data_IF_226942072105
#
_entry.id   IF_226942072105
#
_cell.length_a   1.000
_cell.length_b   1.000
_cell.length_c   1.000
_cell.angle_alpha   90.00
_cell.angle_beta   90.00
_cell.angle_gamma   90.00
#
_symmetry.space_group_name_H-M   'P 1'
#
loop_
_entity.id
_entity.type
_entity.pdbx_description
1 polymer ?
#
# COMPACT_ATOMS: atom_id res chain seq x y z
N UNK A 1 -11.53 -39.99 -7.03
CA UNK A 1 -11.29 -38.62 -6.53
C UNK A 1 -9.66 -38.81 -5.30
N UNK A 2 -8.90 -38.13 -6.14
CA UNK A 2 -7.32 -37.53 -5.42
C UNK A 2 -7.60 -36.72 -4.74
N UNK A 3 -8.12 -36.81 -3.48
CA UNK A 3 -8.55 -36.67 -2.13
C UNK A 3 -6.46 -35.83 -1.68
N UNK A 4 -5.82 -36.14 -1.47
CA UNK A 4 -4.45 -35.56 -1.77
C UNK A 4 -4.15 -33.82 -2.03
N UNK A 5 -4.81 -33.89 -3.62
CA UNK A 5 -4.51 -33.28 -4.30
C UNK A 5 -5.34 -31.53 -3.71
N UNK A 6 -6.72 -31.86 -3.84
CA UNK A 6 -8.02 -30.88 -3.13
C UNK A 6 -7.53 -30.84 -1.74
N UNK A 7 -6.81 -31.39 -1.17
CA UNK A 7 -6.47 -31.30 0.59
C UNK A 7 -5.30 -30.13 0.73
N UNK A 8 -4.09 -30.41 -0.20
CA UNK A 8 -2.76 -29.86 -0.45
C UNK A 8 -3.15 -28.48 -1.38
N UNK A 9 -4.37 -28.49 -1.84
CA UNK A 9 -4.90 -27.17 -2.54
C UNK A 9 -5.15 -26.46 -1.37
N UNK A 10 -5.94 -26.77 -0.26
CA UNK A 10 -6.54 -25.87 0.63
C UNK A 10 -5.85 -25.65 1.55
N UNK A 11 -4.72 -26.09 2.02
CA UNK A 11 -3.70 -26.32 2.71
C UNK A 11 -3.09 -24.81 2.24
N UNK A 12 -2.38 -24.77 1.23
CA UNK A 12 -1.97 -23.70 0.19
C UNK A 12 -2.85 -22.26 0.49
N UNK A 13 -3.81 -22.72 0.16
CA UNK A 13 -4.93 -21.47 -0.14
C UNK A 13 -5.01 -20.97 1.82
N UNK A 14 -5.23 -21.83 2.74
CA UNK A 14 -5.33 -21.58 3.99
C UNK A 14 -3.60 -20.50 4.27
N UNK A 15 -2.65 -21.33 4.18
CA UNK A 15 -1.23 -20.63 4.08
C UNK A 15 -1.33 -18.65 3.59
N UNK A 16 -2.06 -18.66 2.20
CA UNK A 16 -2.05 -17.67 1.75
C UNK A 16 -3.11 -16.45 2.09
N UNK A 17 -4.03 -17.41 3.13
CA UNK A 17 -5.52 -16.39 3.52
C UNK A 17 -4.10 -15.56 4.69
N UNK A 18 -4.03 -16.54 5.55
CA UNK A 18 -3.28 -16.01 6.81
C UNK A 18 -2.03 -15.16 6.31
N UNK A 19 -1.43 -15.28 5.33
CA UNK A 19 -0.52 -14.10 4.77
C UNK A 19 -1.44 -13.13 4.36
N UNK A 20 -2.39 -12.80 3.67
CA UNK A 20 -3.38 -12.05 3.28
C UNK A 20 -3.48 -11.08 4.48
N UNK A 21 -3.86 -12.04 5.84
CA UNK A 21 -4.41 -11.55 7.13
C UNK A 21 -3.41 -10.31 7.96
N UNK A 22 -2.13 -11.33 7.66
CA UNK A 22 -0.89 -10.44 8.22
C UNK A 22 -0.55 -9.44 7.93
N UNK A 23 -0.15 -9.61 6.13
CA UNK A 23 0.16 -8.14 5.44
C UNK A 23 -1.07 -7.23 5.62
N UNK A 24 -2.26 -7.52 5.53
CA UNK A 24 -3.60 -6.45 5.75
C UNK A 24 -3.00 -5.71 7.03
N UNK A 25 -3.00 -5.93 8.09
CA UNK A 25 -2.44 -5.39 9.65
C UNK A 25 -1.17 -4.84 8.94
N UNK A 26 -0.41 -5.16 9.01
CA UNK A 26 1.57 -4.71 8.74
C UNK A 26 1.01 -3.37 7.49
N UNK A 27 0.40 -4.02 6.45
CA UNK A 27 0.25 -2.76 5.58
C UNK A 27 -0.50 -1.22 6.27
N UNK A 28 -1.29 -1.39 6.77
CA UNK A 28 -2.56 -0.29 7.70
C UNK A 28 -1.45 0.10 8.55
N UNK A 29 -0.60 -0.84 9.39
CA UNK A 29 0.35 0.30 10.48
C UNK A 29 1.39 0.82 9.54
N UNK A 30 2.10 0.84 8.54
CA UNK A 30 3.01 0.90 7.94
C UNK A 30 2.32 2.52 7.10
N UNK A 31 1.12 2.49 6.82
CA UNK A 31 0.36 3.56 6.26
C UNK A 31 -0.17 4.66 7.25
N UNK A 32 -0.47 4.25 8.83
CA UNK A 32 -0.37 4.54 9.64
C UNK A 32 0.50 5.71 9.72
N UNK A 33 1.97 5.06 10.20
CA UNK A 33 3.31 5.32 10.18
C UNK A 33 3.38 6.57 9.47
N UNK A 34 3.24 6.88 8.18
CA UNK A 34 3.76 7.06 6.56
C UNK A 34 2.52 9.00 7.08
N UNK A 35 1.14 8.69 8.02
CA UNK A 35 0.45 10.27 7.80
C UNK A 35 0.89 11.23 8.32
N UNK A 36 1.40 11.28 9.46
CA UNK A 36 2.41 12.39 9.70
C UNK A 36 3.57 13.01 8.98
N UNK A 37 4.07 11.63 8.39
CA UNK A 37 5.60 12.50 7.29
C UNK A 37 4.58 13.42 6.24
N UNK A 38 3.65 12.73 5.72
CA UNK A 38 2.93 13.03 4.38
C UNK A 38 2.56 14.78 5.03
N UNK A 39 2.04 14.72 6.41
CA UNK A 39 1.36 15.74 6.62
C UNK A 39 2.50 16.78 6.54
N UNK A 40 3.92 16.49 7.20
CA UNK A 40 4.69 17.33 7.84
C UNK A 40 4.82 17.37 6.06
N UNK A 41 5.16 17.18 5.04
CA UNK A 41 5.25 17.32 3.75
C UNK A 41 4.59 18.98 3.37
N UNK A 42 3.44 18.37 3.19
CA UNK A 42 2.21 19.65 3.55
C UNK A 42 2.70 21.18 3.93
N UNK A 43 3.20 20.60 5.21
CA UNK A 43 3.64 22.13 6.19
C UNK A 43 4.70 22.67 5.60
N UNK A 44 5.59 21.96 5.23
CA UNK A 44 6.66 22.25 4.98
C UNK A 44 6.99 23.01 3.03
N UNK A 45 5.67 22.62 2.54
CA UNK A 45 5.17 23.05 1.20
C UNK A 45 4.55 24.41 1.60
N UNK A 46 3.76 24.45 2.48
CA UNK A 46 2.53 25.68 2.93
C UNK A 46 3.79 26.81 3.20
N UNK A 47 5.10 26.80 4.25
CA UNK A 47 6.33 27.30 4.77
C UNK A 47 7.20 27.71 3.86
N UNK A 48 7.78 27.10 2.54
CA UNK A 48 8.26 27.49 1.22
C UNK A 48 7.43 28.36 0.21
N UNK A 49 5.91 28.22 0.47
CA UNK A 49 5.00 29.34 -0.17
C UNK A 49 4.82 30.21 0.73
N UNK A 50 4.96 30.20 1.91
CA UNK A 50 4.94 31.67 3.05
C UNK A 50 6.31 32.19 2.68
N UNK A 51 7.69 31.65 2.55
CA UNK A 51 8.81 32.63 2.38
C UNK A 51 8.98 33.27 1.06
N UNK A 52 8.22 32.88 -0.12
CA UNK A 52 8.23 32.90 -1.56
C UNK A 52 7.17 34.36 -1.70
N UNK A 53 6.65 34.60 -0.85
CA UNK A 53 5.49 35.51 -0.54
C UNK A 53 5.68 36.70 0.26
N UNK A 54 6.91 36.55 0.95
CA UNK A 54 7.72 37.49 1.96
C UNK A 54 8.68 38.65 1.03
N UNK A 55 8.57 39.60 1.30
CA UNK A 55 9.81 40.77 1.15
C UNK A 55 10.41 40.67 2.21
N UNK A 56 11.54 40.04 2.52
CA UNK A 56 12.70 40.17 3.48
C UNK A 56 12.79 41.65 3.89
N UNK A 57 12.91 42.20 2.58
CA UNK A 57 13.95 43.68 2.48
C UNK A 57 12.99 44.48 3.27
N UNK A 58 11.77 44.38 3.39
CA UNK A 58 10.86 45.93 3.84
C UNK A 58 10.29 45.29 5.36
N UNK A 59 11.10 43.90 5.78
CA UNK A 59 10.85 43.80 7.48
C UNK A 59 12.08 44.57 8.00
N UNK A 60 11.81 44.10 9.42
CA UNK A 60 13.30 44.11 10.44
C UNK A 60 13.97 43.03 10.20
N UNK A 61 13.81 42.11 9.65
CA UNK A 61 15.10 41.32 9.14
C UNK A 61 15.99 41.83 8.01
N UNK A 62 15.83 42.69 7.48
CA UNK A 62 16.45 43.66 6.25
C UNK A 62 17.80 43.17 6.63
N UNK A 63 18.07 43.44 7.91
CA UNK A 63 19.73 43.19 8.58
C UNK A 63 20.19 41.80 8.35
N UNK A 64 19.62 40.88 7.93
CA UNK A 64 20.16 39.96 7.21
C UNK A 64 19.99 39.21 5.75
N UNK A 65 20.57 40.04 5.07
CA UNK A 65 20.54 39.82 3.48
C UNK A 65 20.20 38.51 2.76
N UNK A 66 20.89 37.25 3.21
CA UNK A 66 20.97 36.07 2.78
C UNK A 66 19.72 35.23 3.50
N UNK A 67 19.16 35.67 4.73
CA UNK A 67 18.30 35.10 5.17
C UNK A 67 17.27 33.57 4.55
N UNK A 68 16.46 34.78 3.14
CA UNK A 68 15.70 34.22 2.96
C UNK A 68 15.99 32.63 1.62
N UNK A 69 17.63 33.37 0.92
CA UNK A 69 17.85 32.32 0.60
C UNK A 69 18.31 30.60 1.12
N UNK A 70 19.23 31.18 3.20
CA UNK A 70 19.50 30.16 3.71
C UNK A 70 18.38 29.54 4.40
N UNK A 71 16.71 30.22 4.77
CA UNK A 71 15.92 29.61 5.02
C UNK A 71 15.25 28.50 3.89
N UNK A 72 15.01 29.16 2.95
CA UNK A 72 15.03 28.22 1.89
C UNK A 72 16.03 26.84 1.52
N UNK A 73 16.92 27.11 1.34
CA UNK A 73 17.96 25.99 1.98
C UNK A 73 17.64 24.76 2.98
N UNK A 74 17.38 25.70 4.02
CA UNK A 74 16.85 24.21 5.19
C UNK A 74 15.43 23.89 4.51
N UNK A 75 14.86 24.66 4.43
CA UNK A 75 13.32 23.95 4.28
C UNK A 75 13.37 22.53 3.36
N UNK A 76 13.75 23.05 1.87
CA UNK A 76 14.49 21.89 0.87
C UNK A 76 15.25 20.68 1.68
N UNK A 77 16.16 21.18 2.36
CA UNK A 77 16.96 20.01 3.31
C UNK A 77 15.72 19.20 3.86
N UNK A 78 14.92 19.61 5.17
CA UNK A 78 13.72 18.87 5.58
C UNK A 78 12.93 18.24 4.57
N UNK A 79 12.73 19.07 3.01
CA UNK A 79 11.99 17.97 2.61
C UNK A 79 12.54 16.93 1.94
N UNK A 80 13.48 16.71 1.63
CA UNK A 80 14.67 15.60 1.40
C UNK A 80 14.89 14.21 2.46
N UNK A 81 14.36 15.27 3.92
CA UNK A 81 15.13 14.42 5.01
C UNK A 81 13.54 13.06 5.20
N UNK A 82 12.38 14.24 5.04
CA UNK A 82 10.91 13.36 4.70
C UNK A 82 10.37 12.52 3.90
N UNK A 83 10.65 13.12 2.45
CA UNK A 83 10.85 12.12 1.72
C UNK A 83 12.06 11.31 1.50
N UNK A 84 13.05 10.78 2.19
CA UNK A 84 13.96 9.86 2.35
C UNK A 84 13.35 9.12 3.58
N UNK A 85 12.59 9.33 4.51
CA UNK A 85 11.77 8.55 5.61
C UNK A 85 10.62 7.60 4.63
N UNK A 86 9.90 8.91 3.74
CA UNK A 86 8.48 8.33 3.52
C UNK A 86 9.13 6.68 2.16
N UNK A 87 10.45 7.17 1.31
CA UNK A 87 10.73 6.34 0.73
C UNK A 87 11.60 4.60 1.35
N UNK A 88 11.53 5.03 2.61
CA UNK A 88 11.98 4.10 3.16
C UNK A 88 10.33 2.81 3.77
N UNK A 89 9.32 3.83 4.16
CA UNK A 89 7.97 3.49 4.35
C UNK A 89 7.55 2.61 2.77
N UNK A 90 7.48 3.01 2.06
CA UNK A 90 7.55 2.38 0.64
C UNK A 90 7.95 1.56 0.07
N UNK A 91 9.53 0.84 0.31
CA UNK A 91 10.60 0.00 0.90
C UNK A 91 10.01 -0.97 1.74
N UNK A 92 9.11 -0.65 2.54
CA UNK A 92 8.52 -1.81 3.34
C UNK A 92 7.25 -2.36 2.90
N UNK A 93 6.14 -1.37 2.45
CA UNK A 93 5.35 -1.66 1.63
C UNK A 93 5.44 -2.78 0.41
N UNK A 94 6.62 -2.13 0.03
CA UNK A 94 7.07 -2.81 -1.20
C UNK A 94 7.10 -4.52 -0.81
N UNK A 95 7.66 -4.69 0.38
CA UNK A 95 7.94 -6.19 0.98
C UNK A 95 7.10 -7.05 1.11
N UNK A 96 6.09 -6.44 1.32
CA UNK A 96 4.29 -6.84 1.90
C UNK A 96 4.36 -7.03 0.76
N UNK A 97 3.56 -5.94 -0.49
CA UNK A 97 3.90 -6.77 -1.61
C UNK A 97 4.11 -7.99 -2.11
N UNK A 98 5.41 -8.15 -2.38
CA UNK A 98 5.91 -9.03 -2.81
C UNK A 98 5.84 -10.22 -2.18
N UNK A 99 5.76 -10.42 -0.91
CA UNK A 99 5.37 -11.48 0.13
C UNK A 99 4.26 -11.94 -0.30
N UNK A 100 3.29 -11.73 -0.54
CA UNK A 100 1.63 -11.84 -0.67
C UNK A 100 1.57 -12.31 -2.28
N UNK A 101 2.13 -11.29 -3.41
CA UNK A 101 2.48 -11.94 -4.51
C UNK A 101 3.42 -13.28 -4.73
N UNK A 102 3.90 -13.60 -3.85
CA UNK A 102 5.11 -14.85 -4.11
C UNK A 102 4.01 -15.73 -3.36
N UNK A 103 3.24 -15.73 -2.81
CA UNK A 103 2.12 -16.78 -2.08
C UNK A 103 1.00 -16.86 -2.99
N UNK A 104 0.28 -15.86 -3.43
CA UNK A 104 -0.63 -16.08 -4.38
C UNK A 104 0.03 -16.76 -5.41
N UNK A 105 1.12 -16.49 -6.43
CA UNK A 105 1.75 -17.07 -7.40
C UNK A 105 2.32 -18.27 -7.09
N UNK A 106 2.53 -18.72 -5.86
CA UNK A 106 2.50 -20.40 -5.77
C UNK A 106 1.29 -20.84 -5.59
N UNK A 107 0.25 -20.88 -4.86
CA UNK A 107 -0.89 -21.66 -4.92
C UNK A 107 -1.52 -21.38 -6.14
N UNK A 108 -1.38 -20.02 -7.13
CA UNK A 108 -1.67 -20.23 -8.76
C UNK A 108 -1.27 -21.60 -9.61
N UNK A 109 0.11 -21.21 -9.35
CA UNK A 109 1.07 -22.77 -9.64
C UNK A 109 0.59 -24.11 -9.34
N UNK A 110 0.36 -24.32 -7.86
CA UNK A 110 0.01 -25.35 -7.75
C UNK A 110 -1.34 -25.94 -8.55
N UNK A 111 -2.32 -25.43 -8.63
CA UNK A 111 -3.61 -25.50 -9.45
C UNK A 111 -3.00 -25.71 -10.98
N UNK A 112 -2.16 -24.56 -11.35
CA UNK A 112 -1.86 -25.01 -13.18
C UNK A 112 -1.49 -26.23 -13.32
N UNK A 113 -0.66 -26.86 -12.02
CA UNK A 113 0.19 -28.62 -12.25
C UNK A 113 -0.64 -29.33 -11.62
N UNK A 114 -1.89 -29.00 -11.80
CA UNK A 114 -2.90 -30.23 -10.27
C UNK A 114 -3.91 -29.94 -11.56
N UNK A 115 -4.29 -29.49 -12.64
CA UNK A 115 -5.93 -29.36 -13.60
C UNK A 115 -6.34 -30.80 -13.72
N UNK A 116 -5.40 -31.67 -13.87
CA UNK A 116 -6.20 -33.01 -14.11
C UNK A 116 -6.80 -33.90 -12.34
N UNK A 117 -6.53 -33.22 -11.02
CA UNK A 117 -7.07 -33.50 -10.22
C UNK A 117 -8.05 -32.81 -9.57
N UNK A 118 -7.71 -31.25 -9.88
CA UNK A 118 -8.11 -29.91 -9.63
C UNK A 118 -9.10 -29.52 -11.05
N UNK A 119 -10.18 -30.41 -11.11
CA UNK A 119 -11.14 -30.43 -12.51
C UNK A 119 -12.04 -29.19 -12.02
N UNK A 120 -12.27 -28.74 -12.84
CA UNK A 120 -14.08 -27.71 -12.45
C UNK A 120 -14.97 -27.91 -11.74
N UNK A 121 -15.37 -29.04 -11.90
CA UNK A 121 -16.24 -29.61 -11.08
C UNK A 121 -16.15 -29.04 -9.68
N UNK A 122 -14.84 -29.96 -9.07
CA UNK A 122 -14.04 -30.13 -7.91
C UNK A 122 -13.72 -28.65 -7.71
N UNK A 123 -13.40 -27.37 -8.58
CA UNK A 123 -13.03 -26.36 -7.75
C UNK A 123 -14.09 -25.31 -7.56
N UNK A 124 -15.26 -25.93 -8.13
CA UNK A 124 -16.24 -25.45 -8.18
C UNK A 124 -17.26 -25.46 -6.64
N UNK A 125 -16.89 -26.58 -5.77
CA UNK A 125 -17.50 -27.45 -5.12
C UNK A 125 -17.77 -26.61 -3.70
N UNK A 126 -18.51 -26.40 -3.65
CA UNK A 126 -18.69 -25.26 -1.91
C UNK A 126 -19.47 -25.82 -0.62
N UNK A 127 -18.83 -25.86 0.57
CA UNK A 127 -19.54 -26.51 1.68
C UNK A 127 -19.40 -25.36 3.01
N UNK A 128 -20.28 -25.83 3.72
CA UNK A 128 -20.70 -24.86 4.72
C UNK A 128 -19.51 -24.45 5.69
N UNK A 129 -18.71 -24.75 5.81
CA UNK A 129 -17.17 -24.17 6.11
C UNK A 129 -15.78 -23.99 5.59
N UNK A 130 -16.41 -23.98 3.76
CA UNK A 130 -15.22 -23.79 3.39
C UNK A 130 -15.85 -23.21 1.84
N UNK A 131 -15.74 -21.81 1.31
CA UNK A 131 -15.51 -21.65 0.29
C UNK A 131 -15.21 -22.14 -1.41
N UNK A 132 -15.47 -21.92 -2.07
CA UNK A 132 -15.06 -22.76 -3.28
C UNK A 132 -13.63 -22.55 -3.72
N UNK A 133 -12.73 -23.42 -3.92
CA UNK A 133 -11.51 -22.96 -4.19
C UNK A 133 -10.73 -21.96 -5.59
N UNK A 134 -12.27 -21.72 -6.64
CA UNK A 134 -12.50 -21.38 -7.52
C UNK A 134 -12.53 -19.59 -7.08
N UNK A 135 -13.82 -19.49 -5.73
CA UNK A 135 -13.81 -18.05 -5.66
C UNK A 135 -12.35 -17.78 -4.88
N UNK A 136 -12.03 -18.90 -3.56
CA UNK A 136 -11.30 -18.61 -3.09
C UNK A 136 -9.47 -17.81 -3.86
N UNK A 137 -9.41 -18.40 -4.76
CA UNK A 137 -8.00 -18.17 -6.03
C UNK A 137 -8.98 -16.48 -6.36
N UNK A 138 -10.06 -16.38 -7.10
CA UNK A 138 -10.57 -15.11 -7.44
C UNK A 138 -10.43 -13.76 -6.47
N UNK A 139 -10.31 -14.06 -5.00
CA UNK A 139 -10.57 -13.15 -3.93
C UNK A 139 -8.87 -13.08 -3.83
N UNK A 140 -8.19 -13.91 -3.61
CA UNK A 140 -6.33 -13.98 -3.82
C UNK A 140 -5.93 -13.09 -5.04
N UNK A 141 -6.59 -13.08 -5.89
CA UNK A 141 -5.96 -12.39 -7.16
C UNK A 141 -6.25 -10.83 -7.36
N UNK A 142 -7.85 -10.83 -6.77
CA UNK A 142 -8.21 -9.39 -6.43
C UNK A 142 -7.92 -8.78 -5.75
N UNK A 143 -7.15 -9.02 -4.30
CA UNK A 143 -6.44 -8.97 -3.06
C UNK A 143 -5.23 -8.35 -3.53
N UNK A 144 -4.36 -9.06 -4.40
CA UNK A 144 -3.63 -9.04 -4.89
C UNK A 144 -2.92 -7.87 -5.59
N UNK A 145 -4.00 -7.78 -6.15
CA UNK A 145 -4.19 -6.58 -7.35
C UNK A 145 -4.48 -4.99 -7.02
N UNK A 146 -5.23 -4.88 -5.58
CA UNK A 146 -6.14 -4.21 -4.56
C UNK A 146 -4.28 -3.76 -4.27
N UNK A 147 -3.96 -4.28 -3.61
CA UNK A 147 -2.12 -4.00 -2.87
C UNK A 147 -0.81 -3.42 -3.94
N UNK A 148 -0.90 -4.27 -4.81
CA UNK A 148 -0.32 -3.75 -6.36
C UNK A 148 -1.23 -2.27 -6.81
N UNK A 149 -2.25 -1.71 -6.74
CA UNK A 149 -2.63 -0.65 -7.28
C UNK A 149 -2.52 0.48 -5.97
N UNK A 150 -2.42 -0.31 -5.11
CA UNK A 150 -2.30 1.09 -3.93
C UNK A 150 -1.08 1.27 -3.50
N UNK A 151 0.12 0.18 -4.15
CA UNK A 151 1.39 0.58 -3.46
C UNK A 151 2.09 1.61 -5.23
N UNK A 152 0.98 1.27 -6.56
CA UNK A 152 1.94 1.95 -7.49
C UNK A 152 1.31 3.59 -7.31
N UNK A 153 0.36 3.69 -7.30
CA UNK A 153 -0.40 5.20 -6.95
C UNK A 153 0.31 6.22 -6.18
N UNK A 154 0.78 5.56 -4.78
CA UNK A 154 1.26 6.30 -3.72
C UNK A 154 2.97 6.59 -4.31
N UNK A 155 2.93 5.37 -4.82
CA UNK A 155 5.10 5.82 -5.42
C UNK A 155 4.79 6.55 -6.03
N UNK A 156 3.61 6.56 -7.55
CA UNK A 156 3.75 7.26 -8.53
C UNK A 156 3.67 8.92 -7.97
N UNK A 157 2.90 8.97 -6.94
CA UNK A 157 2.49 10.83 -6.01
C UNK A 157 4.23 10.69 -5.27
N UNK A 158 4.78 10.23 -4.93
CA UNK A 158 5.87 10.19 -4.46
C UNK A 158 7.10 10.65 -5.42
N UNK A 159 6.98 10.16 -6.45
CA UNK A 159 8.32 10.31 -7.82
C UNK A 159 8.06 11.40 -8.56
N UNK A 160 6.72 11.65 -8.94
CA UNK A 160 6.16 12.89 -9.64
C UNK A 160 6.22 14.62 -8.50
N UNK A 161 6.60 14.37 -6.98
CA UNK A 161 7.15 15.75 -6.14
C UNK A 161 8.47 15.66 -6.59
N UNK A 162 8.34 17.27 -7.28
CA UNK A 162 9.58 18.02 -7.55
C UNK A 162 9.47 19.31 -6.53
N UNK A 163 10.65 19.38 -6.21
CA UNK A 163 11.32 20.41 -4.85
C UNK A 163 10.91 22.28 -5.34
N UNK A 164 10.98 22.03 -6.82
CA UNK A 164 10.54 23.45 -7.63
C UNK A 164 9.23 23.83 -7.99
N UNK A 165 8.45 22.68 -7.52
CA UNK A 165 6.78 22.48 -7.62
C UNK A 165 6.74 22.72 -6.24
N UNK A 166 6.26 24.26 -5.41
CA UNK A 166 5.68 24.16 -4.09
C UNK A 166 4.09 23.78 -4.30
N UNK A 167 3.51 23.98 -4.95
CA UNK A 167 2.02 23.58 -5.26
C UNK A 167 2.01 22.16 -4.73
N UNK A 168 2.55 21.45 -5.66
CA UNK A 168 2.40 20.00 -5.53
C UNK A 168 3.21 19.20 -3.77
N UNK A 169 3.92 20.15 -3.41
CA UNK A 169 4.51 19.51 -2.17
C UNK A 169 3.47 19.81 -0.90
N UNK A 170 2.84 20.68 -1.18
CA UNK A 170 1.46 21.31 -0.42
C UNK A 170 0.58 20.59 -0.31
N UNK A 171 -0.14 20.02 -1.61
CA UNK A 171 -1.29 19.15 -1.48
C UNK A 171 -0.93 17.49 -1.64
N UNK A 172 0.15 17.37 -1.07
CA UNK A 172 0.83 15.57 -0.94
C UNK A 172 -0.30 15.14 0.19
N UNK A 173 -0.82 16.06 1.26
CA UNK A 173 -1.59 15.42 2.18
C UNK A 173 -2.81 14.42 1.59
N UNK A 174 -3.48 15.60 0.71
CA UNK A 174 -4.82 15.28 0.27
C UNK A 174 -4.81 14.71 -0.84
N UNK A 175 -3.79 14.52 -1.68
CA UNK A 175 -3.61 13.38 -2.91
C UNK A 175 -3.37 12.29 -2.53
N UNK A 176 -2.28 11.79 -0.82
CA UNK A 176 -1.93 10.86 -0.45
C UNK A 176 -3.04 9.96 -0.07
N UNK A 177 -4.57 10.81 0.48
CA UNK A 177 -5.46 10.74 1.14
C UNK A 177 -6.64 10.14 0.02
N UNK A 178 -6.09 10.54 -1.11
CA UNK A 178 -7.46 10.50 -2.35
C UNK A 178 -6.90 9.04 -3.29
N UNK A 179 -5.40 8.12 -2.66
CA UNK A 179 -5.22 7.41 -3.13
C UNK A 179 -5.80 6.00 -1.98
N UNK A 180 -6.13 6.19 -1.09
CA UNK A 180 -7.20 5.33 -0.20
C UNK A 180 -8.60 5.14 -1.14
N UNK A 181 -8.94 3.57 -0.88
CA UNK A 181 -10.38 3.39 -1.32
C UNK A 181 -11.04 2.49 -0.76
N UNK A 182 -12.01 3.14 -0.25
CA UNK A 182 -12.53 2.62 1.12
C UNK A 182 -13.42 1.17 0.72
N UNK A 183 -13.96 1.04 -0.25
CA UNK A 183 -14.59 0.26 -1.23
C UNK A 183 -13.71 -0.84 -1.38
N UNK A 184 -12.34 -0.85 -1.74
CA UNK A 184 -10.87 -1.73 -1.44
C UNK A 184 -11.19 -2.03 -0.52
N UNK A 185 -10.64 -1.58 0.51
CA UNK A 185 -10.55 -1.79 1.90
C UNK A 185 -11.69 -2.87 2.69
N UNK A 186 -13.09 -2.51 2.42
CA UNK A 186 -13.73 -2.95 3.05
C UNK A 186 -13.94 -4.83 2.15
N UNK A 187 -13.81 -4.41 0.47
CA UNK A 187 -13.39 -5.55 0.14
C UNK A 187 -12.76 -6.97 0.80
N UNK A 188 -11.32 -6.19 1.14
CA UNK A 188 -10.34 -7.26 1.70
C UNK A 188 -11.01 -7.85 2.97
N UNK A 189 -11.63 -6.62 3.79
CA UNK A 189 -11.95 -7.33 4.87
C UNK A 189 -13.23 -8.05 5.07
N UNK A 190 -14.17 -8.08 4.16
CA UNK A 190 -15.18 -8.82 3.89
C UNK A 190 -14.90 -10.18 3.57
N UNK A 191 -13.63 -10.43 2.79
CA UNK A 191 -12.82 -11.34 1.99
C UNK A 191 -12.28 -11.84 3.17
N UNK A 192 -11.65 -11.93 3.94
CA UNK A 192 -11.41 -12.36 5.26
C UNK A 192 -11.95 -12.79 6.17
N UNK A 193 -12.93 -12.12 6.47
CA UNK A 193 -13.95 -12.90 7.13
C UNK A 193 -15.20 -13.91 6.56
N UNK A 194 -15.33 -14.36 5.41
CA UNK A 194 -15.98 -15.30 4.59
C UNK A 194 -15.04 -16.30 4.42
N UNK A 195 -13.93 -16.13 4.11
CA UNK A 195 -12.74 -16.95 5.09
C UNK A 195 -12.29 -18.16 6.16
N UNK A 196 -12.67 -16.82 7.16
CA UNK A 196 -12.08 -17.00 8.65
C UNK A 196 -11.88 -18.39 8.86
N UNK A 197 -13.80 -19.48 8.74
CA UNK A 197 -13.85 -20.42 9.25
C UNK A 197 -13.26 -21.71 8.07
N UNK A 198 -12.99 -21.63 7.28
CA UNK A 198 -12.15 -21.74 6.48
C UNK A 198 -10.37 -21.74 6.89
N UNK A 199 -10.23 -20.74 7.34
CA UNK A 199 -8.51 -20.70 7.91
C UNK A 199 -8.39 -21.49 9.10
N UNK A 200 -9.59 -21.50 10.01
CA UNK A 200 -9.46 -21.93 11.39
C UNK A 200 -9.74 -23.25 11.34
N UNK A 201 -10.53 -23.63 10.31
CA UNK A 201 -10.58 -25.14 10.49
C UNK A 201 -9.56 -26.10 10.22
#
# INVERSE_FOLDING_TARGET
MDQIGVSTCHQNLKQCFHTLETNHKAWNSVLTECTPLVSSLGNLGEQLRALDNIQVGVTQLHHFPDLQERLRFKLLQAVDVVLGKLTNKMDELQKLLKTLSNQVSTVFQFYEQNTDTLDLATCTLRSATSPSIADMLEWLQDANSYYRQQFLRRKHLLQVLRPDDLSLVEEVPKRWESVDSPDGEEHISDTLSRVSFFVDS
#
